data_IF_264810858204
#
_entry.id   IF_264810858204
#
_cell.length_a   1.000
_cell.length_b   1.000
_cell.length_c   1.000
_cell.angle_alpha   90.00
_cell.angle_beta   90.00
_cell.angle_gamma   90.00
#
_symmetry.space_group_name_H-M   'P 1'
#
loop_
_entity.id
_entity.type
_entity.pdbx_description
1 polymer ?
#
# COMPACT_ATOMS: atom_id res chain seq x y z
N UNK A 1 -7.50 6.00 7.46
CA UNK A 1 -8.77 5.33 7.07
C UNK A 1 -7.92 5.16 5.07
N UNK A 2 -8.28 3.89 4.87
CA UNK A 2 -7.62 3.17 3.68
C UNK A 2 -8.97 3.74 3.03
N UNK A 3 -8.74 5.08 1.69
CA UNK A 3 -9.50 5.27 0.61
C UNK A 3 -9.59 4.51 -0.74
N UNK A 4 -9.12 4.05 -1.07
CA UNK A 4 -8.54 3.16 -1.96
C UNK A 4 -7.46 2.42 -2.12
N UNK A 5 -7.08 1.28 -3.12
CA UNK A 5 -6.37 0.77 -3.35
C UNK A 5 -6.34 0.18 -4.23
N UNK A 6 -4.99 0.21 -5.45
CA UNK A 6 -4.75 -0.61 -7.02
C UNK A 6 -3.60 -1.50 -6.76
N UNK A 7 -4.36 -2.67 -7.81
CA UNK A 7 -3.37 -3.68 -7.14
C UNK A 7 -3.40 -4.11 -8.84
N UNK A 8 -2.28 -4.62 -9.69
CA UNK A 8 -1.98 -4.51 -11.05
C UNK A 8 -0.63 -5.54 -11.10
N UNK A 9 -1.10 -6.93 -11.41
CA UNK A 9 -0.43 -7.60 -11.99
C UNK A 9 0.32 -8.71 -10.72
N UNK A 10 -0.83 -8.44 -9.27
CA UNK A 10 -0.15 -9.46 -8.33
C UNK A 10 -0.50 -11.07 -8.24
N UNK A 11 0.54 -12.30 -8.74
CA UNK A 11 -0.48 -13.28 -8.85
C UNK A 11 -1.04 -13.67 -10.14
N UNK A 12 -2.60 -14.03 -9.61
CA UNK A 12 -3.29 -14.30 -10.37
C UNK A 12 -4.55 -13.35 -11.29
N UNK A 13 -4.15 -12.07 -10.73
CA UNK A 13 -4.85 -10.98 -10.41
C UNK A 13 -4.23 -9.89 -11.48
N UNK A 14 -5.18 -9.53 -12.72
CA UNK A 14 -4.65 -9.07 -13.64
C UNK A 14 -4.71 -7.17 -12.88
N UNK A 15 -5.59 -6.82 -12.85
CA UNK A 15 -5.48 -4.98 -11.89
C UNK A 15 -7.19 -5.68 -11.72
N UNK A 16 -7.19 -4.90 -10.25
CA UNK A 16 -8.35 -4.50 -9.59
C UNK A 16 -7.92 -3.13 -8.69
N UNK A 17 -8.92 -2.26 -8.71
CA UNK A 17 -8.74 -1.23 -7.62
C UNK A 17 -10.61 -1.14 -6.86
N UNK A 18 -10.09 -1.20 -5.59
CA UNK A 18 -11.06 -0.93 -4.88
C UNK A 18 -11.15 0.19 -4.08
N UNK A 19 -12.23 0.95 -4.19
CA UNK A 19 -12.54 1.67 -3.51
C UNK A 19 -13.67 2.30 -2.22
N UNK A 20 -12.88 2.75 -0.96
CA UNK A 20 -13.83 2.49 0.07
C UNK A 20 -14.50 3.68 0.55
N UNK A 21 -15.87 3.73 0.36
CA UNK A 21 -16.31 5.08 1.09
C UNK A 21 -16.46 5.69 2.38
N UNK A 22 -16.81 6.68 2.76
CA UNK A 22 -16.48 6.85 4.25
C UNK A 22 -17.11 5.33 4.83
N UNK A 23 -16.54 5.64 6.00
CA UNK A 23 -16.70 4.20 6.76
C UNK A 23 -15.98 2.80 5.56
N UNK A 24 -16.66 2.11 6.51
CA UNK A 24 -16.09 0.72 6.30
C UNK A 24 -17.31 0.50 4.94
N UNK A 25 -16.01 0.22 3.80
CA UNK A 25 -16.96 -0.68 2.62
C UNK A 25 -16.29 -2.39 2.66
N UNK A 26 -17.52 -2.93 2.43
CA UNK A 26 -16.96 -4.36 2.03
C UNK A 26 -16.51 -4.72 0.58
N UNK A 27 -15.38 -5.30 1.04
CA UNK A 27 -14.66 -5.90 -0.72
C UNK A 27 -16.02 -6.19 -1.39
N UNK A 28 -16.69 -6.21 -2.69
CA UNK A 28 -17.49 -6.40 -2.48
C UNK A 28 -17.28 -7.75 -3.05
N UNK A 29 -18.84 -8.61 -2.06
CA UNK A 29 -19.17 -9.99 -3.01
C UNK A 29 -17.98 -10.75 -2.76
N UNK A 30 -16.44 -10.35 -3.21
CA UNK A 30 -15.54 -11.13 -3.31
C UNK A 30 -15.55 -12.79 -1.89
N UNK A 31 -14.95 -13.31 -2.50
CA UNK A 31 -14.96 -14.65 -1.49
C UNK A 31 -13.94 -13.97 -0.58
N UNK A 32 -13.15 -15.08 -0.08
CA UNK A 32 -11.65 -15.22 1.15
C UNK A 32 -10.51 -14.70 -0.12
N UNK A 33 -10.65 -15.14 -1.61
CA UNK A 33 -9.96 -14.77 -2.31
C UNK A 33 -9.71 -13.61 -2.51
N UNK A 34 -10.48 -12.35 -2.37
CA UNK A 34 -10.31 -10.72 -2.78
C UNK A 34 -9.60 -10.64 -1.25
N UNK A 35 -10.05 -10.65 -0.11
CA UNK A 35 -9.71 -10.05 0.91
C UNK A 35 -8.13 -11.01 1.10
N UNK A 36 -7.92 -11.81 0.94
CA UNK A 36 -6.38 -12.23 0.73
C UNK A 36 -5.23 -11.47 -0.59
N UNK A 37 -6.11 -11.09 -1.20
CA UNK A 37 -5.13 -10.11 -2.52
C UNK A 37 -5.18 -8.88 -1.75
N UNK A 38 -5.96 -8.72 -0.90
CA UNK A 38 -6.36 -6.88 -0.27
C UNK A 38 -5.46 -7.29 0.74
N UNK A 39 -5.52 -8.20 1.55
CA UNK A 39 -4.36 -7.78 2.98
C UNK A 39 -2.83 -8.43 2.50
N UNK A 40 -2.58 -9.24 1.34
CA UNK A 40 -1.44 -8.89 0.45
C UNK A 40 -0.73 -7.97 0.42
N UNK A 41 -1.87 -6.98 -0.78
CA UNK A 41 -0.90 -5.49 -0.90
C UNK A 41 -0.87 -4.70 -0.04
N UNK A 42 -1.82 -4.64 0.95
CA UNK A 42 -1.67 -4.03 2.54
C UNK A 42 -0.18 -4.39 2.87
N UNK A 43 0.13 -5.55 2.94
CA UNK A 43 1.10 -6.08 3.20
C UNK A 43 2.58 -5.85 2.69
N UNK A 44 2.59 -5.44 1.38
CA UNK A 44 3.56 -4.95 0.48
C UNK A 44 3.78 -3.77 0.40
N UNK A 45 2.44 -3.06 1.14
CA UNK A 45 2.45 -1.55 0.84
C UNK A 45 3.21 -1.05 2.80
N UNK A 46 3.54 -2.06 3.57
CA UNK A 46 4.00 -1.79 4.93
C UNK A 46 4.98 -2.06 5.04
N UNK A 47 5.73 -2.47 3.72
CA UNK A 47 7.25 -3.29 3.72
C UNK A 47 7.33 -4.94 3.76
N UNK A 48 6.56 -5.28 3.51
CA UNK A 48 6.88 -6.68 3.29
C UNK A 48 8.25 -7.29 2.68
N UNK A 49 8.39 -8.11 2.42
CA UNK A 49 9.58 -8.52 1.37
C UNK A 49 8.77 -8.96 0.29
N UNK A 50 9.02 -9.05 -0.81
CA UNK A 50 8.90 -9.46 -2.36
C UNK A 50 9.67 -10.16 -2.64
N UNK A 51 8.86 -10.82 -3.65
CA UNK A 51 9.63 -12.18 -4.50
C UNK A 51 9.08 -12.08 -6.07
N UNK A 52 9.90 -12.18 -7.27
CA UNK A 52 9.36 -12.13 -8.31
C UNK A 52 8.48 -12.55 -8.82
N UNK A 53 8.41 -13.93 -8.12
CA UNK A 53 7.39 -15.02 -8.13
C UNK A 53 5.68 -14.10 -8.09
N UNK A 54 5.40 -13.16 -7.57
CA UNK A 54 4.93 -13.00 -6.97
C UNK A 54 3.89 -11.41 -8.24
N UNK A 55 5.22 -11.84 -9.22
CA UNK A 55 4.80 -11.18 -10.61
C UNK A 55 3.62 -11.83 -11.16
N UNK A 56 2.41 -10.94 -12.03
CA UNK A 56 1.47 -12.14 -12.36
C UNK A 56 3.07 -12.90 -13.85
N UNK A 57 2.18 -14.20 -13.99
CA UNK A 57 3.09 -14.84 -15.01
C UNK A 57 2.66 -13.94 -16.76
N UNK A 58 3.91 -13.65 -17.16
CA UNK A 58 3.86 -13.29 -18.07
C UNK A 58 4.03 -12.09 -18.52
N UNK A 59 3.99 -11.10 -17.31
CA UNK A 59 4.06 -9.20 -16.95
C UNK A 59 5.63 -9.73 -16.58
N UNK A 60 5.59 -7.94 -16.59
CA UNK A 60 7.13 -7.66 -16.63
C UNK A 60 7.17 -6.93 -14.81
N UNK A 61 6.11 -6.58 -14.60
CA UNK A 61 5.92 -5.70 -13.21
C UNK A 61 4.48 -5.76 -13.09
N UNK A 62 4.30 -5.63 -11.01
CA UNK A 62 3.82 -5.84 -10.29
C UNK A 62 3.43 -4.16 -9.24
N UNK A 63 2.65 -3.79 -9.46
CA UNK A 63 2.46 -2.08 -9.03
C UNK A 63 0.87 -2.45 -7.77
N UNK A 64 1.39 -1.95 -6.92
CA UNK A 64 0.33 -1.79 -5.45
C UNK A 64 0.30 -0.15 -5.50
N UNK A 65 -0.79 0.54 -5.15
CA UNK A 65 -0.55 1.82 -4.62
C UNK A 65 -2.15 2.11 -3.68
N UNK A 66 -1.60 3.02 -2.92
CA UNK A 66 -3.24 2.95 -2.23
C UNK A 66 -2.70 4.51 -1.32
N UNK A 67 -4.28 5.00 -0.94
CA UNK A 67 -4.00 5.83 -0.68
C UNK A 67 -4.59 5.72 0.90
N UNK A 68 -4.27 6.45 2.23
CA UNK A 68 -4.88 6.65 2.82
C UNK A 68 -4.99 7.81 3.44
N UNK A 69 -6.10 8.17 4.21
CA UNK A 69 -6.48 9.15 4.81
C UNK A 69 -6.19 8.95 6.36
N UNK A 70 -6.13 10.42 7.12
CA UNK A 70 -6.03 10.19 8.68
C UNK A 70 -6.05 12.13 8.94
N UNK A 71 -7.61 11.85 9.89
CA UNK A 71 -8.45 13.40 10.17
C UNK A 71 -6.88 13.97 11.44
N UNK A 72 -6.61 13.20 11.78
CA UNK A 72 -5.03 13.70 12.57
C UNK A 72 -3.66 12.92 12.00
N UNK A 73 -2.95 13.57 10.87
CA UNK A 73 -2.13 13.48 10.38
C UNK A 73 -0.70 13.47 11.39
N UNK A 74 -0.86 14.35 12.67
CA UNK A 74 0.53 14.29 12.85
C UNK A 74 1.37 13.46 13.16
N UNK A 75 1.89 12.14 13.70
CA UNK A 75 2.13 11.41 14.03
C UNK A 75 2.80 10.81 12.82
N UNK A 76 2.30 10.79 11.58
CA UNK A 76 2.79 9.96 10.09
C UNK A 76 3.12 11.72 9.74
N UNK A 77 3.14 12.49 9.82
CA UNK A 77 3.30 13.88 8.94
C UNK A 77 5.23 13.68 9.97
N UNK A 78 5.13 13.64 11.00
CA UNK A 78 5.97 14.18 11.99
C UNK A 78 7.32 12.25 11.61
N UNK A 79 6.99 11.47 10.81
CA UNK A 79 7.44 10.73 10.53
C UNK A 79 7.87 10.84 9.29
N UNK A 80 7.11 11.56 8.24
CA UNK A 80 7.42 12.22 7.01
C UNK A 80 8.64 12.98 6.40
N UNK A 81 8.63 13.95 7.86
CA UNK A 81 9.19 14.85 8.10
C UNK A 81 10.38 14.62 8.42
N UNK A 82 10.80 13.71 9.49
CA UNK A 82 12.24 12.91 9.75
C UNK A 82 12.63 11.99 8.83
N UNK A 83 11.96 11.34 7.41
CA UNK A 83 12.88 10.94 6.92
C UNK A 83 13.14 11.63 5.57
N UNK A 84 12.89 12.94 5.52
CA UNK A 84 12.94 14.03 4.20
C UNK A 84 12.23 13.70 3.17
N UNK A 85 10.65 13.12 3.58
CA UNK A 85 10.05 12.58 2.34
C UNK A 85 8.49 13.64 2.85
N UNK A 86 7.80 14.32 1.66
CA UNK A 86 6.92 15.07 1.83
C UNK A 86 5.76 14.94 2.41
N UNK A 87 4.90 15.59 3.55
CA UNK A 87 3.94 15.24 4.36
C UNK A 87 2.55 15.09 3.46
N UNK A 88 1.36 14.35 4.56
CA UNK A 88 0.47 14.20 3.89
C UNK A 88 -0.10 15.44 3.24
N UNK A 89 -0.69 15.93 2.52
CA UNK A 89 -1.91 16.43 1.43
C UNK A 89 -3.06 16.41 1.98
N UNK A 90 -3.47 17.29 2.80
CA UNK A 90 -5.07 17.20 3.76
C UNK A 90 -5.15 15.85 4.08
N UNK A 91 -4.45 15.25 4.64
CA UNK A 91 -4.39 14.11 5.76
C UNK A 91 -3.85 12.71 4.64
N UNK A 92 -3.75 12.65 3.70
CA UNK A 92 -3.52 11.80 2.66
C UNK A 92 -2.67 11.34 2.43
N UNK A 93 -1.96 10.38 2.93
CA UNK A 93 -0.69 9.21 2.31
C UNK A 93 -1.06 8.65 1.13
N UNK A 94 -0.38 8.66 0.35
CA UNK A 94 -0.18 8.02 -1.01
C UNK A 94 0.99 7.14 -0.86
N UNK A 95 0.78 5.82 -1.21
CA UNK A 95 2.09 4.85 -1.28
C UNK A 95 1.57 4.26 -2.42
N UNK A 96 2.96 4.02 -3.16
CA UNK A 96 2.63 3.31 -4.26
C UNK A 96 4.77 2.22 -4.20
N UNK A 97 3.77 1.10 -4.72
CA UNK A 97 5.60 -0.03 -4.69
C UNK A 97 4.98 -0.72 -5.99
N UNK A 98 6.31 -0.86 -6.92
CA UNK A 98 6.32 -1.73 -7.80
C UNK A 98 7.51 -2.42 -7.60
N UNK A 99 7.58 -3.73 -8.57
CA UNK A 99 8.40 -4.40 -8.10
C UNK A 99 8.56 -5.07 -9.91
N UNK A 100 9.63 -5.33 -10.53
CA UNK A 100 10.21 -5.50 -11.98
C UNK A 100 10.99 -6.88 -11.54
N UNK A 101 10.41 -7.27 -12.98
CA UNK A 101 11.73 -8.72 -13.01
C UNK A 101 12.82 -8.37 -13.48
N UNK A 102 13.34 -7.15 -13.70
CA UNK A 102 14.79 -7.22 -14.56
C UNK A 102 15.33 -5.50 -13.90
N UNK A 103 14.22 -4.85 -13.74
CA UNK A 103 14.49 -3.54 -12.78
C UNK A 103 14.45 -3.32 -11.34
N UNK A 104 15.37 -2.45 -11.19
CA UNK A 104 15.27 -2.08 -9.49
C UNK A 104 13.84 -1.94 -8.96
N UNK A 105 13.64 -2.72 -8.17
CA UNK A 105 12.12 -2.57 -7.59
C UNK A 105 11.79 -0.81 -7.04
N UNK A 106 10.65 -0.11 -6.84
CA UNK A 106 10.72 1.13 -6.73
C UNK A 106 9.49 1.16 -5.75
N UNK A 107 9.36 2.36 -4.77
CA UNK A 107 8.43 2.90 -3.69
C UNK A 107 8.69 4.35 -3.36
N UNK A 108 7.47 4.58 -3.72
CA UNK A 108 7.55 5.97 -3.48
C UNK A 108 6.39 6.80 -2.47
N UNK A 109 6.62 7.38 -1.51
CA UNK A 109 6.03 7.92 -0.62
C UNK A 109 5.39 9.59 -0.55
N UNK A 110 4.34 9.69 -0.99
CA UNK A 110 3.51 11.18 -1.27
C UNK A 110 4.58 11.66 -2.48
N UNK A 111 4.42 10.49 -3.48
CA UNK A 111 5.23 11.09 -4.96
C UNK A 111 6.64 11.01 -4.51
N UNK A 112 7.09 11.06 -3.39
CA UNK A 112 9.06 11.40 -3.56
C UNK A 112 9.26 9.52 -3.40
N UNK A 113 10.46 9.40 -4.02
CA UNK A 113 11.04 7.95 -3.74
C UNK A 113 11.63 7.46 -2.14
N UNK A 114 11.32 6.47 -1.79
CA UNK A 114 11.72 6.27 -0.47
C UNK A 114 12.30 4.69 -0.43
N UNK A 115 12.94 4.77 0.60
CA UNK A 115 13.30 3.11 1.22
C UNK A 115 12.64 2.41 1.30
N UNK A 116 13.03 0.75 1.63
CA UNK A 116 12.23 -0.27 1.99
C UNK A 116 12.13 0.12 3.70
N UNK A 117 13.10 0.41 4.28
CA UNK A 117 13.25 1.10 5.75
C UNK A 117 12.38 1.80 6.08
N UNK A 118 12.25 2.94 5.13
CA UNK A 118 11.41 4.03 5.17
C UNK A 118 9.38 3.62 5.18
N UNK A 119 9.91 2.19 4.14
CA UNK A 119 8.25 2.57 4.13
C UNK A 119 7.80 1.39 5.44
N UNK A 120 8.59 0.11 5.59
CA UNK A 120 8.04 -0.25 6.89
C UNK A 120 8.27 0.10 8.29
N UNK A 121 8.74 1.66 8.26
CA UNK A 121 8.98 2.12 9.69
C UNK A 121 7.71 2.97 9.39
N UNK A 122 7.20 3.26 8.06
CA UNK A 122 5.89 4.05 8.00
C UNK A 122 4.79 3.47 8.39
N UNK A 123 5.04 1.57 8.01
CA UNK A 123 4.06 1.21 7.69
C UNK A 123 3.73 0.56 9.09
N UNK A 124 4.63 0.16 10.24
CA UNK A 124 4.31 0.21 11.77
C UNK A 124 3.64 1.16 12.16
N UNK A 125 3.39 2.41 11.51
CA UNK A 125 2.85 3.61 12.28
C UNK A 125 1.08 3.24 11.51
N UNK A 126 1.00 2.87 10.16
CA UNK A 126 -0.44 3.43 10.10
C UNK A 126 -1.01 1.91 9.96
N UNK A 127 -0.70 0.74 10.13
CA UNK A 127 -0.89 -0.59 10.77
C UNK A 127 -1.75 -0.63 11.82
N UNK A 128 -0.87 0.49 12.90
CA UNK A 128 -1.59 -0.05 14.22
C UNK A 128 -2.96 0.85 14.35
N UNK A 129 -3.09 1.70 13.52
CA UNK A 129 -4.22 2.42 13.45
C UNK A 129 -5.53 1.34 12.47
N UNK A 130 -5.36 0.69 11.60
CA UNK A 130 -5.80 -0.06 10.80
C UNK A 130 -6.08 -1.67 10.56
N UNK A 131 -4.96 -1.92 11.47
CA UNK A 131 -4.45 -3.09 11.89
C UNK A 131 -5.51 -4.37 11.83
N UNK A 132 -4.63 -5.14 10.26
CA UNK A 132 -5.55 -6.48 10.07
C UNK A 132 -6.08 -7.12 11.47
N UNK A 133 -4.97 -6.87 12.81
CA UNK A 133 -5.62 -7.63 13.86
C UNK A 133 -6.83 -6.57 14.28
N UNK A 134 -7.10 -5.98 14.40
CA UNK A 134 -8.40 -5.22 14.73
C UNK A 134 -9.39 -5.97 14.88
N UNK A 135 -10.32 -6.06 16.32
CA UNK A 135 -11.09 -7.15 16.38
C UNK A 135 -11.99 -6.09 15.27
#
# INVERSE_FOLDING_TARGET
>A
MLQYIRIKNLALLDEVTLEFASGFTAVTGETGAGKSVLLGALGLLSGARTDKAMIRQGQDQLEVEAALYFADAQVIDGLLDAAGLPTCEEGVLLLQRSIHRTKIPRIQINGSMATLAQLQELGESWIDFHGPGEP
#
